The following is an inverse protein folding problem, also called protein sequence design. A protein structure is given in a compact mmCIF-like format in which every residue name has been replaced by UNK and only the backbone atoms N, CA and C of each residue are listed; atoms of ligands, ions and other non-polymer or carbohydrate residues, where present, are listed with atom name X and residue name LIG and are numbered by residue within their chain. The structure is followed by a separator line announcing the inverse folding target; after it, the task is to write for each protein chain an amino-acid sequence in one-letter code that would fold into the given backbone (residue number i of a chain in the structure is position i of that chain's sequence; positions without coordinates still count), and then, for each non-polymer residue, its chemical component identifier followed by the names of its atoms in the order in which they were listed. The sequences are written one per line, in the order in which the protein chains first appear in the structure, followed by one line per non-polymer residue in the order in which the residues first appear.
data_IF_973365201712
#
_entry.id   IF_973365201712
#
_cell.length_a   1.000
_cell.length_b   1.000
_cell.length_c   1.000
_cell.angle_alpha   90.00
_cell.angle_beta   90.00
_cell.angle_gamma   90.00
#
_symmetry.space_group_name_H-M   'P 1'
#
loop_
_entity.id
_entity.type
_entity.pdbx_description
1 polymer ?
#
# COMPACT_ATOMS: atom_id res chain seq x y z
N UNK A 1 35.54 48.03 32.98
CA UNK A 1 34.99 47.09 33.27
C UNK A 1 33.60 46.85 32.01
N UNK A 2 33.89 46.00 31.46
CA UNK A 2 32.87 45.59 30.00
C UNK A 2 32.11 44.50 30.54
N UNK A 3 30.92 44.63 30.34
CA UNK A 3 30.24 43.35 30.10
C UNK A 3 28.72 43.56 29.61
N UNK A 4 28.79 43.24 27.96
CA UNK A 4 26.88 43.38 27.17
C UNK A 4 26.24 42.85 28.03
N UNK A 5 25.11 43.45 27.90
CA UNK A 5 23.61 43.09 28.18
C UNK A 5 23.32 42.38 27.62
N UNK A 6 22.58 40.89 27.16
CA UNK A 6 21.92 40.51 26.03
C UNK A 6 20.66 41.02 26.05
N UNK A 7 20.80 41.52 25.05
CA UNK A 7 18.61 41.75 24.23
C UNK A 7 18.63 40.57 24.20
N UNK A 8 17.14 40.14 24.68
CA UNK A 8 16.24 39.06 25.03
C UNK A 8 15.50 39.80 23.54
N UNK A 9 15.35 39.15 22.49
CA UNK A 9 14.96 39.29 21.43
C UNK A 9 14.63 37.86 20.57
N UNK A 10 13.70 37.05 21.29
CA UNK A 10 12.82 35.76 20.27
C UNK A 10 12.03 36.13 20.08
N UNK A 11 11.26 37.27 19.26
CA UNK A 11 10.13 36.68 18.50
C UNK A 11 10.74 36.00 17.46
N UNK A 12 10.15 34.56 18.12
CA UNK A 12 10.17 33.51 17.11
C UNK A 12 8.48 33.17 16.61
N UNK A 13 8.15 33.52 15.89
CA UNK A 13 6.64 33.31 15.61
C UNK A 13 7.07 31.92 15.17
N UNK A 14 5.97 31.42 15.61
CA UNK A 14 4.68 30.10 15.50
C UNK A 14 4.75 30.02 14.12
N UNK A 15 5.87 29.63 13.01
CA UNK A 15 5.56 28.92 11.71
C UNK A 15 6.47 27.82 10.88
N UNK A 16 6.42 26.40 11.72
CA UNK A 16 6.20 25.88 11.12
C UNK A 16 5.41 24.75 11.59
N UNK A 17 3.79 24.97 11.77
CA UNK A 17 2.85 24.01 11.58
C UNK A 17 2.85 23.69 9.96
N UNK A 18 3.87 22.70 9.39
CA UNK A 18 3.70 21.87 8.40
C UNK A 18 2.70 20.83 8.47
N UNK A 19 1.27 21.22 8.50
CA UNK A 19 0.28 20.43 8.07
C UNK A 19 0.22 20.49 6.35
N UNK A 20 0.00 19.33 5.89
CA UNK A 20 -0.39 18.97 4.27
C UNK A 20 0.76 19.37 3.18
N UNK A 21 1.03 18.05 3.30
CA UNK A 21 0.93 17.65 1.71
C UNK A 21 1.88 16.22 1.50
N UNK A 22 1.52 15.47 2.35
CA UNK A 22 1.38 13.88 1.99
C UNK A 22 0.19 14.00 0.59
N UNK A 23 0.51 13.89 -0.09
CA UNK A 23 -0.19 14.11 -1.36
C UNK A 23 -1.64 13.50 -0.91
N UNK A 24 -2.48 12.89 -0.83
CA UNK A 24 -3.23 11.92 -0.89
C UNK A 24 -3.11 11.24 -2.55
N UNK A 25 -2.55 10.76 -2.98
CA UNK A 25 -2.71 10.21 -4.06
C UNK A 25 -4.04 10.22 -4.73
N UNK A 26 -4.05 11.19 -5.62
CA UNK A 26 -5.60 10.80 -6.16
C UNK A 26 -5.52 9.45 -6.42
N UNK A 27 -7.21 9.31 -6.96
CA UNK A 27 -7.17 7.71 -7.69
C UNK A 27 -7.11 7.31 -8.43
N UNK A 28 -7.11 8.31 -9.50
CA UNK A 28 -6.59 8.86 -11.15
C UNK A 28 -4.77 8.61 -10.77
N UNK A 29 -4.12 8.87 -10.44
CA UNK A 29 -3.14 8.48 -10.24
C UNK A 29 -2.28 7.25 -9.54
N UNK A 30 -3.66 6.83 -8.91
CA UNK A 30 -3.02 5.14 -8.59
C UNK A 30 -3.43 4.08 -9.63
N UNK A 31 -4.66 4.53 -10.07
CA UNK A 31 -4.94 3.54 -11.26
C UNK A 31 -4.18 3.92 -12.60
N UNK A 32 -3.56 5.01 -12.44
CA UNK A 32 -2.90 5.41 -14.00
C UNK A 32 -1.44 4.65 -13.59
N UNK A 33 -0.80 4.77 -12.84
CA UNK A 33 0.68 4.36 -11.96
C UNK A 33 0.71 2.95 -12.21
N UNK A 34 -0.33 2.18 -11.80
CA UNK A 34 -0.78 0.83 -11.60
C UNK A 34 -1.16 0.15 -13.39
N UNK A 35 -1.59 1.21 -14.00
CA UNK A 35 -2.22 0.70 -15.49
C UNK A 35 -0.96 0.92 -16.05
N UNK A 36 0.00 2.35 -16.32
CA UNK A 36 1.17 2.27 -17.00
C UNK A 36 2.31 1.40 -16.96
N UNK A 37 2.16 0.35 -16.11
CA UNK A 37 3.26 -1.20 -15.45
C UNK A 37 2.73 -2.31 -15.88
N UNK A 38 1.52 -2.09 -17.15
CA UNK A 38 1.18 -3.04 -17.55
C UNK A 38 0.66 -4.39 -16.30
N UNK A 39 0.59 -3.91 -15.18
CA UNK A 39 -0.16 -4.58 -13.78
C UNK A 39 -0.96 -4.45 -13.12
N UNK A 40 -1.52 -3.32 -13.61
CA UNK A 40 -3.47 -3.11 -13.03
C UNK A 40 -4.27 -4.12 -13.21
N UNK A 41 -4.14 -4.45 -14.77
CA UNK A 41 -5.27 -5.56 -14.88
C UNK A 41 -4.95 -6.77 -14.53
N UNK A 42 -3.77 -7.02 -14.16
CA UNK A 42 -3.52 -8.62 -13.33
C UNK A 42 -3.76 -8.43 -11.84
N UNK A 43 -3.53 -7.09 -11.48
CA UNK A 43 -3.92 -6.81 -9.70
C UNK A 43 -5.90 -6.40 -9.96
N UNK A 44 -6.27 -6.10 -10.75
CA UNK A 44 -7.62 -6.00 -10.85
C UNK A 44 -8.43 -6.97 -10.86
N UNK A 45 -7.87 -8.08 -11.76
CA UNK A 45 -8.54 -9.23 -12.13
C UNK A 45 -7.92 -10.29 -10.81
N UNK A 46 -7.24 -10.10 -10.29
CA UNK A 46 -7.02 -10.58 -9.42
C UNK A 46 -8.13 -10.52 -7.86
N UNK A 47 -8.07 -9.06 -7.92
CA UNK A 47 -9.13 -8.72 -6.66
C UNK A 47 -10.28 -9.24 -7.35
N UNK A 48 -10.75 -9.44 -7.82
CA UNK A 48 -12.21 -10.14 -8.62
C UNK A 48 -12.17 -11.26 -8.88
N UNK A 49 -11.18 -12.09 -8.97
CA UNK A 49 -11.28 -13.46 -8.64
C UNK A 49 -11.51 -13.86 -7.32
N UNK A 50 -10.63 -13.04 -6.75
CA UNK A 50 -10.77 -13.38 -5.11
C UNK A 50 -12.37 -12.80 -4.72
N UNK A 51 -12.59 -11.70 -4.64
CA UNK A 51 -13.52 -11.51 -4.56
C UNK A 51 -14.87 -12.24 -4.49
N UNK A 52 -14.55 -12.44 -5.62
CA UNK A 52 -16.19 -13.98 -6.10
C UNK A 52 -15.99 -15.28 -5.45
N UNK A 53 -14.37 -15.97 -5.16
CA UNK A 53 -13.99 -16.72 -4.35
C UNK A 53 -14.30 -17.18 -3.14
N UNK A 54 -14.14 -16.26 -2.45
CA UNK A 54 -14.17 -15.63 -1.30
C UNK A 54 -14.78 -14.08 -0.64
N UNK A 55 -16.28 -14.51 -0.46
CA UNK A 55 -17.14 -13.15 -0.41
C UNK A 55 -16.43 -12.47 1.34
N UNK A 56 -16.21 -13.48 2.07
CA UNK A 56 -15.73 -12.89 3.38
C UNK A 56 -14.43 -12.29 3.69
N UNK A 57 -13.81 -12.61 2.40
CA UNK A 57 -12.18 -11.91 2.28
C UNK A 57 -12.30 -10.52 2.90
N UNK A 58 -11.26 -9.72 3.32
CA UNK A 58 -11.45 -8.39 4.11
C UNK A 58 -10.16 -8.12 3.24
N UNK A 59 -9.87 -6.68 2.84
CA UNK A 59 -8.51 -6.07 2.31
C UNK A 59 -7.68 -5.80 3.12
N UNK A 60 -8.03 -5.57 4.71
CA UNK A 60 -6.96 -5.64 5.93
C UNK A 60 -6.73 -7.13 6.34
N UNK A 61 -6.98 -8.13 6.07
CA UNK A 61 -6.51 -9.73 6.34
C UNK A 61 -5.31 -10.13 5.94
N UNK A 62 -4.14 -10.17 6.73
CA UNK A 62 -3.00 -10.62 6.05
C UNK A 62 -3.09 -12.25 5.30
N UNK A 63 -3.82 -12.69 5.22
CA UNK A 63 -4.29 -14.25 4.85
C UNK A 63 -5.13 -13.59 3.45
N UNK A 64 -5.66 -12.56 3.44
CA UNK A 64 -6.82 -12.47 1.78
C UNK A 64 -5.20 -11.58 0.92
N UNK A 65 -4.50 -11.01 1.82
CA UNK A 65 -3.59 -10.15 1.05
C UNK A 65 -2.52 -11.32 0.55
N UNK A 66 -2.26 -12.34 1.62
CA UNK A 66 -1.19 -13.65 1.07
C UNK A 66 -1.92 -14.36 -0.07
N UNK A 67 -2.89 -14.45 -0.19
CA UNK A 67 -3.94 -14.99 -1.38
C UNK A 67 -3.79 -14.63 -2.60
N UNK A 68 -3.92 -13.03 -2.45
CA UNK A 68 -3.79 -12.17 -3.45
C UNK A 68 -2.35 -11.94 -3.90
N UNK A 69 -1.15 -12.32 -3.31
CA UNK A 69 0.14 -12.22 -3.67
C UNK A 69 0.12 -13.36 -4.45
N UNK A 70 -0.14 -14.50 -4.14
CA UNK A 70 -0.09 -15.74 -4.40
C UNK A 70 -0.83 -16.13 -5.94
N UNK A 71 -2.13 -15.31 -6.19
CA UNK A 71 -2.64 -15.23 -7.27
C UNK A 71 -2.03 -14.51 -8.44
N UNK A 72 -1.63 -13.44 -8.14
CA UNK A 72 -1.03 -12.47 -9.11
C UNK A 72 0.38 -13.08 -9.24
N UNK A 73 1.43 -14.11 -8.52
CA UNK A 73 2.63 -14.89 -8.84
C UNK A 73 1.66 -16.00 -9.83
N UNK A 74 1.17 -16.47 -9.41
CA UNK A 74 0.12 -17.55 -9.96
C UNK A 74 -0.17 -17.32 -11.88
N UNK A 75 -0.53 -15.92 -11.89
CA UNK A 75 -0.66 -15.01 -13.92
C UNK A 75 0.30 -14.94 -14.17
N UNK A 76 1.53 -14.69 -13.15
CA UNK A 76 2.41 -13.67 -13.69
C UNK A 76 4.00 -15.09 -14.09
N UNK A 77 3.74 -15.90 -13.25
CA UNK A 77 5.33 -17.18 -13.45
C UNK A 77 4.09 -18.36 -13.35
N UNK A 78 3.02 -19.54 -13.76
CA UNK A 78 2.42 -20.34 -14.57
C UNK A 78 3.09 -21.20 -13.43
N UNK A 79 4.48 -21.32 -13.99
CA UNK A 79 5.24 -22.92 -13.39
C UNK A 79 5.81 -22.27 -12.27
N UNK A 80 5.55 -21.54 -10.96
CA UNK A 80 5.99 -20.95 -10.49
C UNK A 80 5.74 -22.06 -9.08
N UNK A 81 6.36 -23.03 -8.99
CA UNK A 81 5.91 -24.10 -7.15
C UNK A 81 4.69 -23.10 -5.81
N UNK A 82 3.51 -23.24 -6.52
CA UNK A 82 3.28 -22.12 -5.17
C UNK A 82 2.82 -22.96 -3.78
N UNK A 83 3.07 -24.34 -3.93
CA UNK A 83 3.47 -25.50 -2.70
C UNK A 83 4.72 -25.09 -2.31
N UNK A 84 5.51 -25.06 -3.01
CA UNK A 84 6.74 -24.69 -2.20
C UNK A 84 6.42 -23.67 -0.82
N UNK A 85 7.26 -23.78 -0.04
CA UNK A 85 7.42 -23.59 1.93
C UNK A 85 8.05 -21.93 1.61
N UNK A 86 8.85 -22.16 0.86
CA UNK A 86 9.66 -20.79 0.23
C UNK A 86 8.69 -19.56 -0.84
N UNK A 87 8.11 -20.29 -1.45
CA UNK A 87 7.15 -18.97 -2.57
C UNK A 87 6.60 -18.87 -1.42
N UNK A 88 5.51 -19.39 -0.05
CA UNK A 88 4.37 -19.11 0.56
C UNK A 88 4.89 -18.12 1.59
N UNK A 89 5.90 -18.69 1.95
CA UNK A 89 6.91 -17.76 3.14
C UNK A 89 6.99 -15.81 2.51
N UNK A 90 7.85 -16.32 1.34
CA UNK A 90 8.01 -14.82 0.89
C UNK A 90 5.93 -14.40 0.59
N UNK A 91 5.55 -15.04 -0.05
CA UNK A 91 4.32 -14.14 -0.17
C UNK A 91 3.78 -13.38 0.83
N UNK A 92 3.68 -14.23 2.28
CA UNK A 92 3.66 -13.88 3.24
C UNK A 92 3.47 -12.87 3.93
N UNK A 93 5.39 -12.75 3.74
CA UNK A 93 5.72 -11.71 3.90
C UNK A 93 5.96 -10.60 3.39
N UNK A 94 5.28 -10.34 2.23
CA UNK A 94 4.83 -9.45 1.22
C UNK A 94 3.45 -9.33 1.63
N UNK A 95 2.88 -9.94 1.83
CA UNK A 95 1.05 -9.39 2.19
C UNK A 95 1.34 -8.99 3.74
N UNK A 96 2.22 -8.96 4.67
CA UNK A 96 2.45 -8.46 5.54
C UNK A 96 2.99 -6.71 5.51
N UNK A 97 3.89 -6.10 4.34
CA UNK A 97 4.36 -5.44 4.51
C UNK A 97 3.43 -4.50 3.47
N UNK A 98 2.44 -5.01 2.90
CA UNK A 98 1.72 -4.50 2.37
C UNK A 98 0.39 -3.70 3.51
N UNK A 99 0.46 -4.17 4.19
CA UNK A 99 -0.57 -4.24 5.40
C UNK A 99 -0.18 -3.57 6.60
N UNK A 100 0.82 -3.36 6.42
CA UNK A 100 1.16 -2.86 7.76
C UNK A 100 1.85 -1.51 6.93
N UNK A 101 2.17 -1.09 5.59
CA UNK A 101 2.11 0.08 5.13
C UNK A 101 0.98 1.08 4.71
N UNK A 102 1.05 1.93 5.42
CA UNK A 102 -0.46 2.88 5.76
C UNK A 102 -1.04 3.35 3.81
N UNK A 103 0.00 3.35 3.34
CA UNK A 103 -0.22 3.58 1.71
C UNK A 103 -1.02 2.72 1.16
N UNK A 104 -0.09 1.76 1.08
CA UNK A 104 -0.07 0.11 0.56
C UNK A 104 -1.60 -0.23 0.64
N UNK A 105 -1.59 -0.40 1.89
CA UNK A 105 -2.92 -0.65 2.79
C UNK A 105 -4.43 -0.20 2.23
N UNK A 106 -4.36 1.51 2.03
CA UNK A 106 -5.42 2.18 1.74
C UNK A 106 -5.25 2.04 0.12
N UNK A 107 -4.74 1.90 -0.40
CA UNK A 107 -5.17 1.50 -2.26
C UNK A 107 -5.51 0.09 -1.78
N UNK A 108 -5.04 -0.89 -1.65
CA UNK A 108 -5.84 -2.08 -1.37
C UNK A 108 -6.98 -1.78 -1.18
N UNK A 109 -7.47 -1.38 -0.48
CA UNK A 109 -8.70 -1.17 0.35
C UNK A 109 -9.77 -0.44 -0.36
N UNK A 110 -9.22 0.80 -1.17
CA UNK A 110 -9.66 1.54 -2.16
C UNK A 110 -9.96 0.51 -3.61
N UNK A 111 -9.04 0.05 -3.99
CA UNK A 111 -9.57 -1.23 -5.21
C UNK A 111 -10.78 -2.35 -4.69
N UNK A 112 -10.07 -2.77 -3.65
CA UNK A 112 -11.09 -3.89 -3.11
C UNK A 112 -12.96 -3.10 -3.07
N UNK A 113 -13.14 -2.05 -2.59
CA UNK A 113 -14.34 -1.79 -2.49
C UNK A 113 -14.85 -1.00 -3.87
N UNK A 114 -14.20 -0.85 -4.62
CA UNK A 114 -14.34 -0.51 -6.11
C UNK A 114 -15.16 -1.68 -6.98
N UNK A 115 -14.03 -3.14 -6.66
CA UNK A 115 -14.51 -3.54 -7.78
C UNK A 115 -15.65 -4.83 -7.43
N UNK A 116 -16.81 -3.99 -7.37
CA UNK A 116 -18.38 -4.56 -6.77
C UNK A 116 -18.80 -5.34 -8.25
#
# INVERSE_FOLDING_TARGET
MNSKGWNSDSSGDDQSRKENAESAWSMEDVLRRTADSGQADDVLETIKHLKGSHPQAKPHEIDTITRFVLALLKRRYPDLPLKSEKVLTMASTIAQSLVEDPVASERMRLLWSQLS
#
